data_IF_721781700792
#
_entry.id   IF_721781700792
#
_cell.length_a   1.000
_cell.length_b   1.000
_cell.length_c   1.000
_cell.angle_alpha   90.00
_cell.angle_beta   90.00
_cell.angle_gamma   90.00
#
_symmetry.space_group_name_H-M   'P 1'
#
loop_
_entity.id
_entity.type
_entity.pdbx_description
1 polymer ?
#
# COMPACT_ATOMS: atom_id res chain seq x y z
N UNK A 1 13.51 21.54 4.50
CA UNK A 1 12.64 20.36 4.46
C UNK A 1 11.45 20.32 3.68
N UNK A 2 11.39 19.99 2.89
CA UNK A 2 9.58 19.85 1.74
C UNK A 2 9.01 19.28 2.65
N UNK A 3 7.41 19.23 2.17
CA UNK A 3 6.21 18.85 3.06
C UNK A 3 6.56 17.34 3.12
N UNK A 4 6.89 16.94 1.75
CA UNK A 4 7.08 15.47 1.30
C UNK A 4 7.97 15.00 2.44
N UNK A 5 9.31 15.65 1.80
CA UNK A 5 10.47 15.05 2.92
C UNK A 5 9.66 15.01 4.15
N UNK A 6 9.17 15.63 5.02
CA UNK A 6 8.70 15.33 6.35
C UNK A 6 7.49 14.33 6.40
N UNK A 7 6.63 14.25 5.64
CA UNK A 7 5.75 13.42 5.42
C UNK A 7 6.68 11.69 5.39
N UNK A 8 7.39 11.71 4.03
CA UNK A 8 8.27 10.56 4.32
C UNK A 8 9.06 10.06 5.47
N UNK A 9 9.66 11.13 6.00
CA UNK A 9 9.79 11.06 7.17
C UNK A 9 9.37 10.29 8.66
N UNK A 10 7.84 10.78 8.70
CA UNK A 10 6.93 10.19 9.40
C UNK A 10 6.61 8.78 9.63
N UNK A 11 6.58 8.23 8.16
CA UNK A 11 6.35 6.91 7.99
C UNK A 11 7.62 6.36 8.08
N UNK A 12 8.77 6.51 7.51
CA UNK A 12 9.68 6.25 8.47
C UNK A 12 10.58 5.54 9.18
N UNK A 13 10.19 6.28 10.16
CA UNK A 13 10.64 6.96 11.57
C UNK A 13 9.46 6.32 12.21
N UNK A 14 7.94 6.01 11.87
CA UNK A 14 7.22 5.73 13.03
C UNK A 14 7.21 4.06 14.15
N UNK A 15 6.85 4.48 14.94
CA UNK A 15 6.90 3.22 16.11
C UNK A 15 6.32 2.08 15.73
N UNK A 16 5.10 2.12 14.78
CA UNK A 16 4.27 0.88 14.53
C UNK A 16 4.75 0.82 13.09
N UNK A 17 5.70 1.65 12.27
CA UNK A 17 5.97 0.62 10.86
C UNK A 17 6.60 -0.62 10.72
N UNK A 18 6.15 -1.27 9.71
CA UNK A 18 6.93 -2.45 9.68
C UNK A 18 7.32 -2.33 8.36
N UNK A 19 8.89 -3.41 8.07
CA UNK A 19 9.23 -3.51 6.82
C UNK A 19 8.10 -4.14 5.49
N UNK A 20 8.58 -3.91 4.69
CA UNK A 20 7.87 -4.22 3.47
C UNK A 20 8.75 -4.57 1.69
N UNK A 21 8.10 -4.89 1.46
CA UNK A 21 8.95 -5.21 -0.36
C UNK A 21 7.89 -4.88 -1.27
N UNK A 22 7.69 -4.02 -2.17
CA UNK A 22 6.88 -4.02 -3.21
C UNK A 22 7.50 -4.80 -4.58
N UNK A 23 6.50 -5.35 -5.35
CA UNK A 23 6.64 -5.76 -6.53
C UNK A 23 5.31 -5.36 -7.19
N UNK A 24 6.15 -5.05 -8.89
CA UNK A 24 5.01 -4.83 -9.78
C UNK A 24 4.73 -5.69 -10.35
N UNK A 25 3.76 -6.01 -11.36
CA UNK A 25 2.92 -7.48 -11.95
C UNK A 25 3.33 -6.45 -13.51
N UNK A 26 3.79 -7.68 -14.31
CA UNK A 26 3.45 -7.42 -15.80
C UNK A 26 2.33 -7.32 -16.36
N UNK A 27 1.91 -5.95 -16.70
CA UNK A 27 0.34 -5.60 -17.27
C UNK A 27 0.09 -6.33 -18.60
N UNK A 28 1.08 -6.49 -19.48
CA UNK A 28 1.37 -6.51 -20.52
C UNK A 28 0.99 -8.68 -20.62
N UNK A 29 2.10 -8.94 -19.55
CA UNK A 29 1.93 -10.61 -19.59
C UNK A 29 1.92 -10.66 -18.11
N UNK A 30 0.82 -11.57 -17.84
CA UNK A 30 0.25 -12.46 -16.92
C UNK A 30 0.77 -13.50 -16.26
N UNK A 31 1.78 -13.80 -17.22
CA UNK A 31 2.66 -15.40 -16.75
C UNK A 31 4.33 -14.54 -16.54
N UNK A 32 4.87 -13.56 -16.50
CA UNK A 32 5.90 -12.91 -16.44
C UNK A 32 6.06 -12.85 -15.09
N UNK A 33 7.09 -13.07 -14.16
CA UNK A 33 7.74 -12.75 -13.03
C UNK A 33 7.18 -11.28 -12.48
N UNK A 34 7.19 -11.13 -11.17
CA UNK A 34 6.56 -9.78 -10.73
C UNK A 34 8.06 -8.58 -10.58
N UNK A 35 8.14 -7.89 -10.89
CA UNK A 35 9.55 -6.84 -11.01
C UNK A 35 8.79 -6.27 -9.68
N UNK A 36 10.54 -6.73 -8.73
CA UNK A 36 10.98 -6.24 -7.32
C UNK A 36 11.61 -5.12 -7.18
N UNK A 37 10.48 -3.86 -6.90
CA UNK A 37 10.49 -2.78 -6.84
C UNK A 37 12.11 -2.19 -5.69
N UNK A 38 11.88 -3.00 -4.33
CA UNK A 38 12.38 -2.97 -3.23
C UNK A 38 11.74 -2.61 -2.22
N UNK A 39 13.22 -2.41 -1.13
CA UNK A 39 12.43 -2.47 0.29
C UNK A 39 11.55 -1.07 0.82
N UNK A 40 10.70 -1.08 1.64
CA UNK A 40 10.33 0.58 2.45
C UNK A 40 9.61 -0.21 3.56
N UNK A 41 8.93 0.96 4.16
CA UNK A 41 8.51 0.88 5.15
C UNK A 41 6.41 0.95 5.37
N UNK A 42 5.83 0.49 5.72
CA UNK A 42 4.50 0.65 5.60
C UNK A 42 3.51 0.94 7.29
N UNK A 43 3.34 1.99 7.22
CA UNK A 43 2.35 1.73 8.67
C UNK A 43 1.06 1.59 8.10
N UNK A 44 0.09 0.34 8.71
CA UNK A 44 -0.84 -0.46 8.56
C UNK A 44 -1.67 0.42 9.26
N UNK A 45 -3.00 1.18 8.94
CA UNK A 45 -4.01 1.59 9.44
C UNK A 45 -5.10 0.62 9.56
N UNK A 46 -6.21 1.38 10.05
CA UNK A 46 -7.78 0.69 10.49
C UNK A 46 -8.80 -0.12 8.92
N UNK A 47 -9.58 -1.07 9.25
CA UNK A 47 -10.59 -0.94 8.02
C UNK A 47 -10.68 0.33 7.25
N UNK A 48 -11.38 -0.02 5.75
CA UNK A 48 -11.29 1.08 4.97
C UNK A 48 -13.06 1.42 5.03
N UNK A 49 -13.07 2.64 5.43
CA UNK A 49 -14.29 3.25 5.62
C UNK A 49 -14.90 4.14 4.87
N UNK A 50 -15.38 3.52 3.62
CA UNK A 50 -15.97 4.54 2.90
C UNK A 50 -16.63 5.49 2.97
N UNK A 51 -16.50 6.43 1.85
CA UNK A 51 -16.80 8.30 2.43
C UNK A 51 -18.79 8.17 3.02
N UNK A 52 -18.53 8.72 3.64
CA UNK A 52 -20.18 9.10 4.05
C UNK A 52 -21.18 9.31 3.32
N UNK A 53 -20.98 10.44 2.17
CA UNK A 53 -21.64 10.86 0.90
C UNK A 53 -21.60 10.01 -0.20
N UNK A 54 -20.88 8.42 0.05
CA UNK A 54 -21.23 7.46 -1.01
C UNK A 54 -22.88 6.98 -1.19
N UNK A 55 -23.33 6.86 -2.32
CA UNK A 55 -24.79 6.22 -1.76
C UNK A 55 -24.65 4.20 -1.85
N UNK A 56 -25.43 3.50 -1.76
CA UNK A 56 -25.51 1.87 -1.83
C UNK A 56 -24.86 1.61 -3.37
N UNK A 57 -24.71 2.38 -4.21
CA UNK A 57 -24.47 1.65 -5.28
C UNK A 57 -22.95 2.33 -5.60
N UNK A 58 -22.79 3.32 -5.27
CA UNK A 58 -21.14 3.81 -5.57
C UNK A 58 -19.78 3.15 -4.21
N UNK A 59 -20.68 2.38 -3.03
CA UNK A 59 -20.10 1.34 -2.53
C UNK A 59 -19.70 -0.19 -2.95
N UNK A 60 -21.45 -0.40 -3.69
CA UNK A 60 -21.07 -1.88 -4.34
C UNK A 60 -20.51 -1.86 -5.19
N UNK A 61 -20.43 -0.97 -6.43
CA UNK A 61 -19.32 -0.52 -7.44
C UNK A 61 -17.58 -0.32 -7.45
N UNK A 62 -17.42 0.11 -5.65
CA UNK A 62 -16.31 0.09 -5.29
C UNK A 62 -15.40 -1.43 -4.66
N UNK A 63 -16.44 -2.23 -3.63
CA UNK A 63 -16.07 -3.32 -3.64
C UNK A 63 -15.83 -4.63 -4.27
N UNK A 64 -17.00 -4.28 -5.47
CA UNK A 64 -17.82 -5.50 -6.64
C UNK A 64 -17.51 -6.40 -6.08
N UNK A 65 -17.02 -8.03 -6.00
CA UNK A 65 -17.49 -8.54 -5.15
C UNK A 65 -16.60 -8.99 -4.51
N UNK A 66 -15.40 -8.15 -3.73
CA UNK A 66 -14.08 -8.84 -2.60
C UNK A 66 -15.18 -8.08 -1.16
N UNK A 67 -14.53 -8.95 -0.28
CA UNK A 67 -15.43 -8.77 1.05
C UNK A 67 -14.59 -7.26 1.82
N UNK A 68 -15.29 -6.52 1.87
CA UNK A 68 -15.18 -5.02 2.86
C UNK A 68 -14.08 -5.27 3.76
N UNK A 69 -13.98 -6.39 4.44
CA UNK A 69 -12.97 -6.70 5.80
C UNK A 69 -11.68 -6.72 5.43
N UNK A 70 -11.27 -7.16 4.18
CA UNK A 70 -9.94 -7.14 3.76
C UNK A 70 -9.79 -5.83 2.90
N UNK A 71 -10.29 -5.09 2.90
CA UNK A 71 -9.64 -3.53 2.95
C UNK A 71 -9.44 -3.01 3.95
N UNK A 72 -7.70 -2.42 3.67
CA UNK A 72 -7.04 -1.59 5.33
C UNK A 72 -6.87 -0.33 4.41
N UNK A 73 -6.76 1.11 5.21
CA UNK A 73 -6.07 1.69 5.07
C UNK A 73 -4.11 1.53 5.25
N UNK A 74 -3.52 2.16 4.74
CA UNK A 74 -1.43 2.28 5.00
C UNK A 74 -1.23 3.61 4.43
N UNK A 75 0.01 3.77 5.00
CA UNK A 75 0.78 4.61 4.36
C UNK A 75 2.29 3.73 3.95
N UNK A 76 2.80 3.87 3.23
CA UNK A 76 3.87 3.09 2.21
C UNK A 76 4.81 4.36 1.82
N UNK A 77 6.32 4.47 2.12
CA UNK A 77 7.57 4.77 1.84
C UNK A 77 8.23 3.99 1.40
N UNK A 78 9.48 4.26 0.44
CA UNK A 78 10.45 3.57 -0.56
C UNK A 78 11.51 4.44 0.67
N UNK A 79 12.60 3.40 1.40
CA UNK A 79 13.74 3.47 1.52
C UNK A 79 14.98 3.93 1.21
N UNK A 80 14.80 4.17 -0.31
CA UNK A 80 15.62 4.95 -0.81
C UNK A 80 15.75 6.29 -0.84
N UNK A 81 16.13 7.31 -0.80
CA UNK A 81 16.11 8.84 -1.13
C UNK A 81 15.21 8.79 -2.42
N UNK A 82 14.26 9.80 -2.47
CA UNK A 82 14.12 10.52 -3.73
C UNK A 82 14.96 10.86 -4.92
N UNK A 83 15.17 10.36 -6.14
CA UNK A 83 16.10 11.06 -6.82
C UNK A 83 17.46 9.62 -6.55
N UNK A 84 17.26 8.71 -5.08
CA UNK A 84 18.78 7.89 -5.34
C UNK A 84 18.24 6.39 -6.38
N UNK A 85 19.15 5.46 -6.65
CA UNK A 85 19.11 4.35 -6.91
C UNK A 85 18.16 3.20 -5.91
N UNK A 86 17.04 2.85 -6.67
CA UNK A 86 16.05 2.09 -6.17
C UNK A 86 15.22 2.29 -5.68
N UNK A 87 14.90 3.76 -5.82
CA UNK A 87 13.34 4.85 -5.45
C UNK A 87 11.80 4.10 -6.47
N UNK A 88 11.59 3.94 -5.67
CA UNK A 88 10.14 3.81 -6.48
C UNK A 88 8.95 4.50 -5.32
N UNK A 89 8.02 4.53 -6.32
CA UNK A 89 6.80 5.03 -5.47
C UNK A 89 6.01 3.88 -5.95
N UNK A 90 4.79 3.72 -5.00
CA UNK A 90 3.70 2.46 -4.88
C UNK A 90 2.81 3.07 -5.43
N UNK A 91 1.99 2.40 -6.51
CA UNK A 91 1.16 2.77 -7.41
C UNK A 91 -0.12 1.74 -7.17
N UNK A 92 -1.53 2.19 -7.42
CA UNK A 92 -2.49 1.24 -7.63
C UNK A 92 -1.99 -0.34 -8.31
N UNK A 93 -2.20 -1.79 -8.40
CA UNK A 93 -1.93 -2.57 -9.04
C UNK A 93 -0.44 -3.26 -8.64
N UNK A 94 0.34 -2.59 -7.53
CA UNK A 94 1.47 -3.17 -7.23
C UNK A 94 1.13 -4.31 -5.94
N UNK A 95 1.60 -5.19 -5.52
CA UNK A 95 1.88 -5.89 -4.44
C UNK A 95 2.83 -5.50 -3.65
N UNK A 96 2.20 -5.60 -2.16
CA UNK A 96 3.26 -5.13 -0.85
C UNK A 96 3.10 -6.49 -0.25
N UNK A 97 4.58 -7.06 0.32
CA UNK A 97 4.83 -8.24 1.41
C UNK A 97 5.16 -7.89 2.62
N UNK A 98 4.73 -7.61 3.43
CA UNK A 98 4.80 -7.21 5.00
C UNK A 98 5.68 -7.98 5.28
N UNK A 99 6.47 -7.61 6.25
CA UNK A 99 6.70 -8.31 7.35
C UNK A 99 6.54 -8.23 8.99
N UNK A 100 5.08 -9.09 8.77
CA UNK A 100 4.65 -9.25 10.29
C UNK A 100 5.53 -10.01 11.27
N UNK A 101 5.06 -9.31 13.16
CA UNK A 101 5.74 -10.34 13.49
C UNK A 101 5.56 -11.28 13.87
N UNK A 102 7.25 -12.29 14.07
CA UNK A 102 7.39 -14.01 14.29
C UNK A 102 7.83 -14.22 13.04
N UNK A 103 8.27 -13.32 12.01
CA UNK A 103 8.55 -13.89 10.30
C UNK A 103 7.72 -14.21 9.27
N UNK A 104 6.23 -13.79 9.52
CA UNK A 104 5.61 -13.99 8.61
C UNK A 104 5.13 -13.10 7.83
N UNK A 105 5.54 -13.12 6.76
CA UNK A 105 4.99 -12.51 5.73
C UNK A 105 3.36 -12.34 5.44
N UNK A 106 2.88 -11.56 5.83
CA UNK A 106 1.57 -11.03 4.68
C UNK A 106 1.62 -10.25 3.61
N UNK A 107 0.75 -10.36 2.80
CA UNK A 107 0.83 -10.23 0.91
C UNK A 107 -0.61 -9.43 0.76
N UNK A 108 -0.44 -8.25 0.43
CA UNK A 108 -1.31 -7.14 0.47
C UNK A 108 -1.07 -6.66 -1.13
N UNK A 109 -2.79 -6.16 -1.55
CA UNK A 109 -2.55 -5.75 -3.15
C UNK A 109 -2.55 -4.22 -2.95
N UNK A 110 -2.59 -3.48 -3.50
CA UNK A 110 -2.57 -1.98 -3.96
C UNK A 110 -4.31 -1.58 -4.56
N UNK A 111 -4.63 -1.53 -3.68
CA UNK A 111 -6.24 -1.03 -4.38
C UNK A 111 -6.60 0.09 -5.50
N UNK A 112 -6.25 1.01 -4.25
CA UNK A 112 -6.53 2.73 -4.85
C UNK A 112 -5.60 3.77 -3.75
N UNK A 113 -5.25 4.94 -4.51
CA UNK A 113 -4.87 5.97 -3.16
C UNK A 113 -5.06 7.14 -3.42
N UNK A 114 -5.31 8.07 -2.18
CA UNK A 114 -5.77 9.13 -2.30
C UNK A 114 -4.78 9.63 -1.71
N UNK A 115 -4.65 11.03 -1.85
CA UNK A 115 -3.46 12.41 -1.04
C UNK A 115 -4.48 13.38 -0.06
N UNK A 116 -3.34 13.58 0.68
CA UNK A 116 -4.14 14.48 2.28
C UNK A 116 -3.06 15.10 2.20
N UNK A 117 -3.31 15.57 3.45
CA UNK A 117 -2.89 16.44 4.00
C UNK A 117 -1.21 16.13 4.88
N UNK A 118 -0.72 14.48 5.20
CA UNK A 118 -0.14 14.00 5.19
C UNK A 118 0.80 12.84 4.31
N UNK A 119 0.06 13.44 3.07
CA UNK A 119 0.78 12.47 1.84
C UNK A 119 0.03 11.65 1.27
N UNK A 120 0.68 10.71 0.65
CA UNK A 120 -0.58 9.69 -0.06
C UNK A 120 -1.18 8.58 0.89
N UNK A 121 -1.99 8.66 0.92
CA UNK A 121 -2.95 7.27 1.98
C UNK A 121 -2.91 5.77 0.66
N UNK A 122 -2.86 4.72 1.05
CA UNK A 122 -3.28 3.20 0.21
C UNK A 122 -4.70 2.93 0.44
N UNK A 123 -5.39 1.99 0.13
CA UNK A 123 -6.41 1.32 0.47
C UNK A 123 -5.60 -0.07 0.01
N UNK A 124 -5.47 -0.80 0.75
CA UNK A 124 -5.29 -2.08 0.66
C UNK A 124 -6.04 -3.33 0.89
N UNK A 125 -5.80 -4.35 0.02
CA UNK A 125 -6.32 -5.67 0.43
C UNK A 125 -5.85 -6.65 0.58
N UNK A 126 -6.18 -7.23 1.90
CA UNK A 126 -5.24 -8.50 2.05
C UNK A 126 -5.35 -9.60 1.69
N UNK A 127 -4.49 -9.63 1.34
CA UNK A 127 -4.58 -11.07 -0.06
C UNK A 127 -3.96 -12.47 1.03
N UNK A 128 -4.96 -13.18 1.00
CA UNK A 128 -5.30 -14.35 2.24
C UNK A 128 -4.84 -15.90 1.16
N UNK A 129 -4.17 -15.64 0.44
CA UNK A 129 -4.20 -17.29 -0.25
C UNK A 129 -3.70 -18.47 0.82
N UNK A 130 -5.33 -18.90 0.91
CA UNK A 130 -5.07 -19.71 1.74
C UNK A 130 -4.62 -20.97 1.14
#
# INVERSE_FOLDING_TARGET
MSAEQQHRLAILEHPKALNCTVYRPDEEDPEAEELDLGDGKVVLGGPFEPPAEWDAQEREEYFEDTDPALFVTARIECDAQPDGKGYFEVEPGDFVAVLAGRGKVQMYFVYDCTEDDSGRQYVLILDDEE
#
